data_IF_609030065849
#
_entry.id   IF_609030065849
#
_cell.length_a   1.000
_cell.length_b   1.000
_cell.length_c   1.000
_cell.angle_alpha   90.00
_cell.angle_beta   90.00
_cell.angle_gamma   90.00
#
_symmetry.space_group_name_H-M   'P 1'
#
loop_
_entity.id
_entity.type
_entity.pdbx_description
1 polymer ?
#
# COMPACT_ATOMS: atom_id res chain seq x y z
N UNK A 1 7.73 17.49 -6.35
CA UNK A 1 8.98 16.62 -5.44
C UNK A 1 10.54 16.97 -6.08
N UNK A 2 11.34 16.89 -5.33
CA UNK A 2 12.85 17.60 -6.17
C UNK A 2 13.77 16.53 -6.50
N UNK A 3 13.51 16.24 -6.94
CA UNK A 3 14.29 15.22 -8.10
C UNK A 3 15.41 14.47 -7.37
N UNK A 4 15.24 14.00 -6.09
CA UNK A 4 16.09 13.35 -5.05
C UNK A 4 16.98 12.27 -5.10
N UNK A 5 16.27 11.56 -6.29
CA UNK A 5 16.89 10.18 -6.48
C UNK A 5 15.45 9.07 -6.70
N UNK A 6 15.86 7.55 -6.45
CA UNK A 6 15.33 6.85 -6.42
C UNK A 6 14.72 6.23 -5.19
N UNK A 7 14.04 5.77 -4.29
CA UNK A 7 13.59 5.40 -3.05
C UNK A 7 12.95 3.73 -3.05
N UNK A 8 12.92 2.94 -2.70
CA UNK A 8 12.36 1.81 -1.89
C UNK A 8 10.80 2.39 -1.25
N UNK A 9 9.71 2.22 -1.56
CA UNK A 9 9.10 2.72 -1.23
C UNK A 9 7.69 1.56 -0.75
N UNK A 10 6.84 1.23 -0.27
CA UNK A 10 5.64 0.36 0.27
C UNK A 10 4.36 1.19 -0.21
N UNK A 11 3.75 0.39 -1.19
CA UNK A 11 2.83 0.52 -2.14
C UNK A 11 1.52 0.87 -1.16
N UNK A 12 1.28 1.11 0.06
CA UNK A 12 0.24 1.75 1.05
C UNK A 12 0.85 2.83 1.38
N UNK A 13 2.09 3.73 0.99
CA UNK A 13 1.97 4.60 1.06
C UNK A 13 2.27 5.33 0.11
N UNK A 14 2.34 5.20 -1.51
CA UNK A 14 2.86 5.72 -2.67
C UNK A 14 1.68 5.83 -3.69
N UNK A 15 0.67 4.82 -3.51
CA UNK A 15 -0.30 4.51 -4.53
C UNK A 15 -0.92 5.88 -4.84
N UNK A 16 -1.51 6.59 -4.15
CA UNK A 16 -1.74 7.94 -4.26
C UNK A 16 -0.89 8.55 -5.43
N UNK A 17 0.52 8.76 -5.02
CA UNK A 17 1.03 9.55 -5.49
C UNK A 17 2.03 9.35 -7.01
N UNK A 18 1.86 8.00 -6.92
CA UNK A 18 2.05 7.03 -8.34
C UNK A 18 0.46 7.19 -9.25
N UNK A 19 -0.41 7.71 -8.71
CA UNK A 19 -1.66 8.17 -9.11
C UNK A 19 -2.00 8.97 -9.84
N UNK A 20 -1.29 10.01 -9.43
CA UNK A 20 -0.95 11.66 -9.38
C UNK A 20 0.11 11.84 -10.52
N UNK A 21 0.54 10.73 -10.92
CA UNK A 21 1.97 11.08 -11.55
C UNK A 21 3.17 11.88 -10.64
N UNK A 22 2.81 11.80 -9.48
CA UNK A 22 3.89 12.49 -8.88
C UNK A 22 5.39 11.67 -8.39
N UNK A 23 4.79 10.61 -8.52
CA UNK A 23 5.96 9.33 -8.62
C UNK A 23 6.04 8.24 -9.48
N UNK A 24 6.82 7.96 -10.25
CA UNK A 24 6.56 6.93 -10.96
C UNK A 24 7.15 5.13 -10.57
N UNK A 25 7.14 4.66 -10.64
CA UNK A 25 7.21 2.88 -10.57
C UNK A 25 8.39 2.74 -11.54
N UNK A 26 9.76 3.12 -11.81
CA UNK A 26 10.96 2.76 -12.68
C UNK A 26 10.44 1.00 -12.95
N UNK A 27 10.52 0.72 -11.92
CA UNK A 27 11.00 -1.08 -11.96
C UNK A 27 9.46 -2.07 -11.37
N UNK A 28 9.32 -3.10 -12.24
CA UNK A 28 7.66 -3.82 -12.17
C UNK A 28 8.08 -4.76 -11.15
N UNK A 29 9.40 -4.99 -10.62
CA UNK A 29 9.43 -5.94 -9.41
C UNK A 29 9.04 -5.12 -7.89
N UNK A 30 8.45 -6.13 -7.23
CA UNK A 30 8.26 -5.50 -5.46
C UNK A 30 8.72 -6.84 -4.84
N UNK A 31 9.48 -6.13 -4.13
CA UNK A 31 10.05 -7.18 -2.92
C UNK A 31 8.90 -7.84 -1.60
N UNK A 32 9.19 -9.16 -1.82
CA UNK A 32 7.39 -9.61 -0.47
C UNK A 32 8.62 -9.11 0.40
N UNK A 33 7.66 -8.28 1.83
CA UNK A 33 7.88 -8.07 2.97
C UNK A 33 7.73 -9.75 3.66
N UNK A 34 8.99 -10.19 4.16
CA UNK A 34 9.32 -11.11 4.89
C UNK A 34 7.67 -11.00 6.51
N UNK A 35 7.72 -10.16 6.85
CA UNK A 35 6.70 -9.85 7.82
C UNK A 35 5.56 -8.81 7.56
N UNK A 36 4.03 -9.60 7.21
CA UNK A 36 3.56 -9.11 7.51
C UNK A 36 3.05 -7.85 8.21
N UNK A 37 2.16 -6.94 7.81
CA UNK A 37 1.50 -5.28 8.67
C UNK A 37 0.92 -6.50 9.89
N UNK A 38 1.04 -6.14 10.93
CA UNK A 38 0.15 -6.92 12.13
C UNK A 38 -0.88 -5.58 12.60
N UNK A 39 -2.01 -5.62 13.05
CA UNK A 39 -2.80 -5.09 13.57
C UNK A 39 -2.97 -5.18 15.17
N UNK A 40 -2.26 -4.42 16.03
CA UNK A 40 -2.51 -4.64 17.45
C UNK A 40 -3.62 -4.22 18.23
N UNK A 41 -4.46 -5.16 18.52
CA UNK A 41 -6.33 -4.31 19.61
C UNK A 41 -5.83 -5.20 20.69
N UNK A 42 -5.93 -4.34 21.73
CA UNK A 42 -6.06 -4.75 23.26
C UNK A 42 -7.61 -5.57 23.14
N UNK A 43 -7.56 -6.83 23.95
CA UNK A 43 -8.36 -7.49 24.25
C UNK A 43 -9.84 -7.16 24.55
N UNK A 44 -9.46 -6.45 25.09
CA UNK A 44 -10.83 -4.94 25.78
C UNK A 44 -11.53 -4.48 24.65
N UNK A 45 -10.87 -3.97 23.95
CA UNK A 45 -11.66 -3.40 22.68
C UNK A 45 -12.17 -4.09 21.40
N UNK A 46 -11.86 -5.55 21.20
CA UNK A 46 -12.57 -6.09 20.60
C UNK A 46 -14.36 -6.54 20.50
N UNK A 47 -14.64 -5.60 21.59
CA UNK A 47 -15.95 -6.32 21.82
C UNK A 47 -16.79 -5.03 20.89
N UNK A 48 -16.21 -3.89 21.10
CA UNK A 48 -16.93 -2.80 20.98
C UNK A 48 -16.92 -2.58 19.23
N UNK A 49 -18.44 -2.14 19.18
CA UNK A 49 -18.51 -1.72 17.57
C UNK A 49 -18.26 -1.22 16.59
N UNK A 50 -17.60 -0.20 17.08
CA UNK A 50 -17.21 1.02 16.37
C UNK A 50 -15.20 0.26 16.43
N UNK A 51 -14.58 -0.33 17.08
CA UNK A 51 -13.30 -1.15 16.64
C UNK A 51 -13.36 -2.29 15.72
N UNK A 52 -14.52 -2.92 15.61
CA UNK A 52 -14.71 -4.42 14.86
C UNK A 52 -14.85 -3.23 13.13
N UNK A 53 -15.76 -2.10 13.38
CA UNK A 53 -15.95 -1.27 11.96
C UNK A 53 -15.10 -0.56 11.31
N UNK A 54 -14.23 -0.29 12.09
CA UNK A 54 -12.94 0.45 12.11
C UNK A 54 -11.46 -0.31 11.10
N UNK A 55 -11.64 -1.55 12.44
CA UNK A 55 -10.52 -2.81 11.51
C UNK A 55 -11.05 -2.89 10.53
N UNK A 56 -12.52 -3.46 10.00
CA UNK A 56 -12.33 -3.92 8.75
C UNK A 56 -12.37 -2.89 7.69
N UNK A 57 -12.51 -0.85 7.95
CA UNK A 57 -12.68 -0.22 6.97
C UNK A 57 -11.11 -0.03 6.68
N UNK A 58 -10.14 -0.24 7.56
CA UNK A 58 -8.48 -0.50 7.56
C UNK A 58 -8.66 -1.56 6.87
N UNK A 59 -8.40 -2.38 6.88
CA UNK A 59 -8.32 -3.32 6.29
C UNK A 59 -8.41 -3.34 4.82
N UNK A 60 -9.83 -2.64 4.01
CA UNK A 60 -9.95 -2.40 3.10
C UNK A 60 -9.35 -1.46 2.42
N UNK A 61 -9.42 -0.69 3.26
CA UNK A 61 -8.21 1.05 2.34
C UNK A 61 -7.06 0.22 2.23
N UNK A 62 -5.97 -0.76 2.98
CA UNK A 62 -4.77 -1.11 3.01
C UNK A 62 -5.12 -1.80 1.80
N UNK A 63 -5.73 -2.72 1.62
CA UNK A 63 -6.19 -4.10 0.25
C UNK A 63 -6.17 -2.75 -0.89
N UNK A 64 -7.17 -1.69 -0.69
CA UNK A 64 -7.09 -0.69 -2.16
C UNK A 64 -5.90 -0.14 -2.64
N UNK A 65 -5.04 0.40 -1.44
CA UNK A 65 -4.05 0.91 -1.93
C UNK A 65 -2.65 0.19 -2.23
N UNK A 66 -3.15 -1.43 -2.05
CA UNK A 66 -1.74 -2.16 -2.49
C UNK A 66 -2.13 -2.95 -3.18
N UNK A 67 -3.20 -3.11 -3.92
CA UNK A 67 -4.03 -3.56 -5.45
C UNK A 67 -4.05 -2.42 -6.23
N UNK A 68 -4.06 -1.16 -6.10
CA UNK A 68 -3.80 0.22 -7.13
C UNK A 68 -3.53 -0.07 -8.00
N UNK A 69 -4.03 -0.37 -9.51
CA UNK A 69 -4.00 -0.90 -10.81
C UNK A 69 -2.43 -0.21 -11.33
N UNK A 70 -2.57 0.89 -10.72
CA UNK A 70 -0.85 1.33 -11.30
C UNK A 70 0.49 0.69 -9.85
N UNK A 71 0.27 0.34 -9.10
CA UNK A 71 1.10 -0.85 -8.87
C UNK A 71 1.49 -2.11 -8.71
N UNK A 72 0.38 -2.71 -9.45
CA UNK A 72 0.21 -4.31 -9.99
C UNK A 72 0.38 -4.66 -11.23
N UNK A 73 -0.30 -3.41 -11.94
CA UNK A 73 1.04 -3.55 -13.80
C UNK A 73 1.94 -3.83 -13.64
N UNK A 74 1.99 -5.01 -14.72
CA UNK A 74 3.48 -5.44 -14.93
C UNK A 74 3.65 -4.39 -16.17
N UNK A 75 4.96 -3.64 -16.10
CA UNK A 75 5.54 -3.04 -17.43
C UNK A 75 5.82 -3.96 -18.00
N UNK A 76 4.66 -3.77 -19.39
CA UNK A 76 5.22 -4.68 -20.65
C UNK A 76 6.16 -3.68 -21.09
N UNK A 77 7.62 -4.59 -21.33
CA UNK A 77 8.94 -4.44 -21.59
C UNK A 77 8.50 -4.22 -23.13
N UNK A 78 8.12 -3.21 -24.03
CA UNK A 78 8.47 -3.20 -25.48
C UNK A 78 9.54 -2.65 -25.36
N UNK A 79 10.73 -3.72 -26.35
CA UNK A 79 12.20 -3.58 -27.11
C UNK A 79 13.11 -2.80 -26.72
#
# INVERSE_FOLDING_TARGET
ISGLGVALAQGVFCAEAVEDGRLVRPVAQALELRQPYCLSIPQRSLRRDVVAAFRQWLIQECLRSVRSPVLIAKQNANS
#
